data_IF_336693826487
#
_entry.id   IF_336693826487
#
_cell.length_a   1.000
_cell.length_b   1.000
_cell.length_c   1.000
_cell.angle_alpha   90.00
_cell.angle_beta   90.00
_cell.angle_gamma   90.00
#
_symmetry.space_group_name_H-M   'P 1'
#
loop_
_entity.id
_entity.type
_entity.pdbx_description
1 polymer ?
#
# COMPACT_ATOMS: atom_id res chain seq x y z
N UNK A 1 12.01 2.53 -2.06
CA UNK A 1 10.30 1.60 -2.00
C UNK A 1 9.30 1.73 -2.99
N UNK A 2 9.04 3.12 -3.25
CA UNK A 2 7.77 3.26 -4.11
C UNK A 2 7.61 2.59 -5.26
N UNK A 3 8.12 2.20 -6.55
CA UNK A 3 8.21 1.66 -7.75
C UNK A 3 7.68 0.42 -7.34
N UNK A 4 7.91 -0.60 -6.57
CA UNK A 4 6.94 -1.66 -6.38
C UNK A 4 5.64 -1.68 -5.59
N UNK A 5 5.89 -0.74 -4.76
CA UNK A 5 3.98 -0.65 -4.87
C UNK A 5 3.59 -0.05 -6.08
N UNK A 6 4.26 0.87 -6.65
CA UNK A 6 3.31 1.39 -7.86
C UNK A 6 3.59 0.02 -8.89
N UNK A 7 3.81 -0.83 -9.33
CA UNK A 7 3.67 -2.15 -9.50
C UNK A 7 2.81 -3.15 -9.57
N UNK A 8 2.45 -3.09 -8.19
CA UNK A 8 1.66 -4.26 -7.23
C UNK A 8 0.67 -3.75 -7.80
N UNK A 9 0.18 -2.05 -8.05
CA UNK A 9 -0.98 -1.81 -8.42
C UNK A 9 -1.78 -2.02 -9.92
N UNK A 10 -3.03 -2.69 -9.57
CA UNK A 10 -3.02 -2.63 -11.70
C UNK A 10 -4.60 -2.00 -11.25
N UNK A 11 -4.29 -0.29 -11.30
CA UNK A 11 -4.97 0.60 -11.82
C UNK A 11 -5.43 1.90 -11.42
N UNK A 12 -5.77 2.91 -12.19
CA UNK A 12 -5.54 4.03 -12.44
C UNK A 12 -6.11 4.67 -11.49
N UNK A 13 -5.84 5.60 -10.35
CA UNK A 13 -6.52 6.28 -9.80
C UNK A 13 -5.67 7.34 -9.51
N UNK A 14 -6.09 8.72 -9.28
CA UNK A 14 -5.69 9.88 -8.84
C UNK A 14 -4.04 10.25 -9.49
N UNK A 15 -3.31 10.21 -8.82
CA UNK A 15 -1.52 10.51 -9.50
C UNK A 15 -1.16 9.52 -10.05
N UNK A 16 -1.44 8.08 -9.75
CA UNK A 16 -0.98 6.96 -10.47
C UNK A 16 -1.75 6.58 -11.38
N UNK A 17 -1.33 7.12 -12.87
CA UNK A 17 -1.82 6.47 -13.93
C UNK A 17 -1.22 5.46 -14.82
N UNK A 18 -2.05 4.38 -15.42
CA UNK A 18 -1.22 2.96 -16.62
C UNK A 18 -1.93 3.08 -17.14
N UNK A 19 -1.24 2.80 -18.57
CA UNK A 19 -1.60 2.72 -19.61
C UNK A 19 -2.49 1.35 -19.65
N UNK A 20 -1.82 0.39 -19.14
CA UNK A 20 -2.21 -0.63 -19.41
C UNK A 20 -3.76 -0.87 -18.22
N UNK A 21 -3.84 -0.32 -17.41
CA UNK A 21 -4.89 0.19 -16.70
C UNK A 21 -5.80 0.94 -16.53
N UNK A 22 -5.92 1.88 -17.24
CA UNK A 22 -6.74 2.86 -17.29
C UNK A 22 -7.60 3.30 -16.37
N UNK A 23 -8.63 2.49 -15.99
CA UNK A 23 -9.65 2.68 -15.14
C UNK A 23 -9.51 2.66 -13.72
N UNK A 24 -10.33 3.25 -13.30
CA UNK A 24 -10.79 2.95 -11.43
C UNK A 24 -10.95 1.34 -11.42
N UNK A 25 -10.20 0.34 -10.65
CA UNK A 25 -11.46 -0.61 -9.86
C UNK A 25 -11.27 -0.73 -8.20
N UNK A 26 -12.35 -0.07 -7.74
CA UNK A 26 -13.12 0.22 -6.20
C UNK A 26 -12.68 -1.35 -5.98
N UNK A 27 -13.61 -2.06 -6.79
CA UNK A 27 -13.87 -3.89 -6.32
C UNK A 27 -12.41 -4.45 -5.34
N UNK A 28 -11.28 -3.98 -6.11
CA UNK A 28 -10.06 -4.66 -5.65
C UNK A 28 -8.97 -3.77 -5.08
N UNK A 29 -8.91 -2.68 -5.54
CA UNK A 29 -8.46 -1.71 -5.30
C UNK A 29 -8.43 -0.26 -4.37
N UNK A 30 -9.85 -0.36 -3.35
CA UNK A 30 -10.37 0.45 -2.43
C UNK A 30 -9.63 -0.17 -1.18
N UNK A 31 -8.42 0.04 -1.14
CA UNK A 31 -7.47 -0.57 0.03
C UNK A 31 -5.83 0.49 0.09
N UNK A 32 -6.08 0.79 1.43
CA UNK A 32 -3.61 1.33 1.69
C UNK A 32 -3.38 0.15 1.22
N UNK A 33 -2.56 0.71 0.21
CA UNK A 33 -1.20 -0.31 -0.19
C UNK A 33 0.18 -0.23 0.70
N UNK A 34 0.69 -1.02 1.37
CA UNK A 34 1.58 -1.00 2.30
C UNK A 34 2.72 -1.78 1.76
N UNK A 35 4.08 -1.17 2.21
CA UNK A 35 5.36 -1.98 1.50
C UNK A 35 6.02 -1.95 3.13
N UNK A 36 6.47 -3.42 3.50
CA UNK A 36 7.34 -3.62 4.26
C UNK A 36 8.57 -4.31 3.91
N UNK A 37 9.85 -4.08 4.77
CA UNK A 37 11.10 -4.71 4.40
C UNK A 37 11.14 -6.29 5.21
N UNK A 38 10.93 -7.20 4.67
CA UNK A 38 11.27 -8.61 5.09
C UNK A 38 12.18 -8.48 5.39
N UNK A 39 13.02 -9.54 6.02
CA UNK A 39 14.00 -10.18 7.07
C UNK A 39 15.20 -10.30 6.43
N UNK A 40 14.44 -11.09 5.15
CA UNK A 40 15.56 -11.16 4.12
C UNK A 40 15.57 -10.48 3.02
N UNK A 41 15.74 -8.63 3.81
CA UNK A 41 15.47 -8.15 2.65
C UNK A 41 15.00 -7.62 1.66
N UNK A 42 13.90 -8.73 1.08
CA UNK A 42 12.64 -8.28 0.02
C UNK A 42 12.14 -7.76 0.80
N UNK A 43 11.30 -6.42 -0.50
CA UNK A 43 10.32 -5.77 -0.30
C UNK A 43 8.87 -6.23 -1.12
N UNK A 44 7.98 -6.45 0.31
CA UNK A 44 6.87 -6.96 -0.23
C UNK A 44 5.85 -5.77 0.12
N UNK A 45 4.72 -6.22 -0.65
CA UNK A 45 3.13 -5.60 -0.61
C UNK A 45 2.22 -5.95 0.02
N UNK A 46 1.30 -5.37 0.99
CA UNK A 46 0.52 -5.66 1.32
C UNK A 46 -0.40 -4.99 1.66
N UNK A 47 -1.89 -5.35 0.99
CA UNK A 47 -3.57 -4.61 1.11
C UNK A 47 -3.85 -4.32 2.49
N UNK A 48 -4.34 -3.12 3.17
CA UNK A 48 -5.08 -3.09 4.22
C UNK A 48 -6.14 -2.33 3.80
N UNK A 49 -7.28 -2.93 4.67
CA UNK A 49 -9.07 -2.56 4.13
C UNK A 49 -8.77 -0.91 4.73
N UNK A 50 -9.86 -0.29 4.08
CA UNK A 50 -9.66 1.01 4.92
C UNK A 50 -10.17 1.35 6.63
N UNK A 51 -11.01 0.19 6.72
CA UNK A 51 -11.76 0.39 7.68
C UNK A 51 -10.63 0.17 9.09
N UNK A 52 -9.94 -1.02 9.01
CA UNK A 52 -8.82 -1.54 9.79
C UNK A 52 -7.93 -0.43 9.81
N UNK A 53 -6.87 0.14 8.67
CA UNK A 53 -6.00 0.56 9.13
C UNK A 53 -6.46 1.77 9.46
N UNK A 54 -7.11 2.65 9.85
CA UNK A 54 -7.86 4.17 10.39
C UNK A 54 -7.84 3.55 12.17
N UNK A 55 -8.54 2.19 12.27
CA UNK A 55 -8.19 2.24 13.79
C UNK A 55 -6.95 1.35 14.69
N UNK A 56 -6.28 0.48 13.37
CA UNK A 56 -5.15 0.27 13.85
C UNK A 56 -4.24 1.83 14.71
N UNK A 57 -4.20 3.06 13.60
CA UNK A 57 -3.51 3.82 13.54
C UNK A 57 -3.90 4.83 14.79
N UNK A 58 -5.19 4.53 15.38
CA UNK A 58 -5.95 5.25 16.34
C UNK A 58 -5.31 4.35 18.04
N UNK A 59 -5.17 3.14 17.50
CA UNK A 59 -5.41 2.63 19.49
C UNK A 59 -3.82 1.49 19.51
N UNK A 60 -2.92 1.37 18.51
CA UNK A 60 -1.95 1.38 18.59
C UNK A 60 -0.65 2.25 19.12
N UNK A 61 -0.54 2.71 20.47
CA UNK A 61 0.87 3.31 20.72
C UNK A 61 1.71 2.56 20.67
N UNK A 62 1.71 1.30 19.86
CA UNK A 62 3.35 0.74 19.28
C UNK A 62 3.76 1.88 18.45
N UNK A 63 4.99 2.00 18.80
CA UNK A 63 5.67 2.68 17.12
C UNK A 63 6.07 1.88 16.48
N UNK A 64 4.79 2.19 15.03
CA UNK A 64 4.93 1.33 14.15
C UNK A 64 6.98 0.92 13.58
N UNK A 65 7.06 -0.34 13.51
CA UNK A 65 8.36 -0.12 13.08
C UNK A 65 8.51 0.00 12.07
N UNK A 66 8.61 2.27 11.46
CA UNK A 66 8.97 2.66 10.69
C UNK A 66 10.15 2.20 10.06
N UNK A 67 10.34 0.95 9.70
CA UNK A 67 11.78 0.54 9.14
C UNK A 67 11.67 1.26 7.52
N UNK A 68 11.79 2.80 7.69
CA UNK A 68 12.29 3.28 6.47
C UNK A 68 11.06 3.64 5.18
N UNK A 69 10.12 4.56 5.56
CA UNK A 69 10.04 5.18 4.17
C UNK A 69 11.22 6.32 4.06
N UNK A 70 11.37 5.48 2.75
CA UNK A 70 12.03 6.84 2.03
C UNK A 70 11.88 6.29 0.37
#
# INVERSE_FOLDING_TARGET
MKLKANLFRTESRGMHYREDYPFHNDAEWLCHVGVYKADDGQVACMKYSLFLYWWRFIISETPCVFGEII
#
